data_IF_618522395229
#
_entry.id   IF_618522395229
#
_cell.length_a   1.000
_cell.length_b   1.000
_cell.length_c   1.000
_cell.angle_alpha   90.00
_cell.angle_beta   90.00
_cell.angle_gamma   90.00
#
_symmetry.space_group_name_H-M   'P 1'
#
loop_
_entity.id
_entity.type
_entity.pdbx_description
1 polymer ?
#
# COMPACT_ATOMS: atom_id res chain seq x y z
N UNK A 1 -9.93 -8.31 -38.22
CA UNK A 1 -9.90 -8.76 -37.37
C UNK A 1 -9.03 -7.63 -36.08
N UNK A 2 -9.79 -6.22 -35.23
CA UNK A 2 -9.47 -5.24 -34.62
C UNK A 2 -9.35 -5.66 -33.22
N UNK A 3 -8.32 -5.82 -32.24
CA UNK A 3 -8.55 -5.85 -31.22
C UNK A 3 -8.45 -4.77 -30.21
N UNK A 4 -8.84 -4.57 -29.17
CA UNK A 4 -8.79 -3.27 -28.34
C UNK A 4 -7.98 -3.46 -27.32
N UNK A 5 -7.34 -2.94 -26.52
CA UNK A 5 -6.60 -3.92 -24.91
C UNK A 5 -6.69 -2.25 -24.38
N UNK A 6 -7.65 -2.25 -22.97
CA UNK A 6 -8.06 -1.10 -22.46
C UNK A 6 -7.14 -1.53 -21.21
N UNK A 7 -6.19 -0.86 -20.24
CA UNK A 7 -5.03 -1.32 -19.49
C UNK A 7 -3.89 -1.65 -19.68
N UNK A 8 -3.08 -1.70 -20.71
CA UNK A 8 -1.31 -2.10 -20.69
C UNK A 8 -1.03 -0.59 -20.07
N UNK A 9 0.14 -1.14 -19.26
CA UNK A 9 0.86 -0.52 -17.50
C UNK A 9 1.23 0.15 -18.58
N UNK A 10 1.20 1.93 -18.39
CA UNK A 10 1.79 3.21 -19.20
C UNK A 10 2.60 2.85 -19.95
N UNK A 11 3.21 3.04 -20.98
CA UNK A 11 4.74 2.99 -21.94
C UNK A 11 5.58 3.29 -20.91
N UNK A 12 5.49 4.43 -20.40
CA UNK A 12 6.67 4.83 -19.84
C UNK A 12 7.27 4.05 -18.59
N UNK A 13 5.98 3.31 -17.71
CA UNK A 13 6.69 2.28 -16.70
C UNK A 13 7.60 1.37 -17.54
N UNK A 14 7.19 0.46 -18.71
CA UNK A 14 7.90 -0.37 -19.07
C UNK A 14 8.94 -0.12 -19.98
N UNK A 15 8.81 1.53 -20.70
CA UNK A 15 9.97 1.90 -21.10
C UNK A 15 11.36 2.37 -20.07
N UNK A 16 10.91 3.07 -18.57
CA UNK A 16 11.77 3.13 -17.49
C UNK A 16 12.53 1.48 -17.54
N UNK A 17 11.72 0.49 -16.75
CA UNK A 17 12.30 -0.74 -16.58
C UNK A 17 13.04 -1.76 -17.68
N UNK A 18 12.95 -0.95 -19.34
CA UNK A 18 13.96 -1.51 -20.01
C UNK A 18 14.99 -0.76 -20.26
N UNK A 19 15.05 0.81 -19.95
CA UNK A 19 15.92 1.75 -19.21
C UNK A 19 16.62 1.58 -18.23
N UNK A 20 16.66 1.36 -16.99
CA UNK A 20 17.62 0.56 -15.96
C UNK A 20 17.90 -0.81 -16.15
N UNK A 21 17.20 -1.79 -16.79
CA UNK A 21 17.31 -2.98 -17.08
C UNK A 21 19.00 -3.08 -18.15
N UNK A 22 18.70 -2.17 -19.26
CA UNK A 22 20.15 -1.62 -20.23
C UNK A 22 21.31 -1.64 -19.44
N UNK A 23 21.02 -0.20 -18.83
CA UNK A 23 22.37 0.30 -17.57
C UNK A 23 22.66 -0.66 -16.80
N UNK A 24 21.72 -1.51 -16.44
CA UNK A 24 22.88 -2.98 -14.90
C UNK A 24 23.48 -4.02 -16.14
N UNK A 25 22.72 -4.20 -17.16
CA UNK A 25 23.69 -4.90 -18.46
C UNK A 25 25.16 -5.11 -18.50
N UNK A 26 25.58 -3.76 -18.37
CA UNK A 26 26.76 -2.91 -19.30
C UNK A 26 27.69 -3.28 -18.02
N UNK A 27 26.88 -3.61 -16.56
CA UNK A 27 27.86 -3.87 -15.30
C UNK A 27 27.35 -5.32 -15.16
N UNK A 28 26.72 -5.44 -15.66
CA UNK A 28 26.71 -6.80 -15.05
C UNK A 28 27.20 -8.23 -15.66
N UNK A 29 28.16 -8.79 -14.79
CA UNK A 29 29.30 -10.02 -15.32
C UNK A 29 28.09 -11.03 -16.12
N UNK A 30 29.37 -11.61 -16.77
CA UNK A 30 28.48 -12.93 -17.92
C UNK A 30 27.63 -14.02 -16.75
N UNK A 31 27.87 -14.08 -14.96
CA UNK A 31 27.71 -14.98 -14.50
C UNK A 31 25.92 -14.42 -14.15
N UNK A 32 25.60 -13.50 -14.93
CA UNK A 32 24.16 -13.10 -14.04
C UNK A 32 23.22 -13.58 -15.61
N UNK A 33 22.23 -14.27 -15.09
CA UNK A 33 21.33 -14.98 -15.48
C UNK A 33 20.25 -14.24 -16.47
N UNK A 34 19.99 -13.47 -15.54
CA UNK A 34 18.71 -12.80 -15.13
C UNK A 34 18.60 -11.16 -14.48
N UNK A 35 17.82 -10.00 -15.14
CA UNK A 35 18.09 -8.95 -14.27
C UNK A 35 16.29 -8.53 -13.59
N UNK A 36 16.40 -8.37 -12.65
CA UNK A 36 14.71 -8.47 -12.33
C UNK A 36 14.71 -6.76 -11.79
N UNK A 37 13.98 -5.72 -12.26
CA UNK A 37 13.73 -4.40 -12.05
C UNK A 37 12.40 -4.45 -11.23
N UNK A 38 12.34 -4.64 -9.64
CA UNK A 38 11.05 -3.97 -8.59
C UNK A 38 10.69 -2.96 -8.54
N UNK A 39 9.09 -2.82 -9.21
CA UNK A 39 8.67 -1.40 -8.44
C UNK A 39 8.00 -1.23 -7.50
N UNK A 40 8.07 -0.36 -6.09
CA UNK A 40 7.69 -0.14 -5.20
C UNK A 40 6.59 1.12 -5.13
N UNK A 41 5.79 0.88 -4.37
CA UNK A 41 4.29 2.29 -4.54
C UNK A 41 4.83 2.20 -2.59
N UNK A 42 5.49 3.22 -2.05
CA UNK A 42 5.93 3.38 -0.43
C UNK A 42 6.63 2.67 -0.23
N UNK A 43 6.52 1.93 0.40
CA UNK A 43 7.36 0.85 0.94
C UNK A 43 6.62 -0.90 0.99
N UNK A 44 6.00 -1.18 -0.12
CA UNK A 44 5.47 -2.02 -0.92
C UNK A 44 6.15 -2.67 -2.34
N UNK A 45 6.42 -3.91 -2.52
CA UNK A 45 6.64 -3.87 -4.05
C UNK A 45 5.58 -4.27 -4.51
N UNK A 46 5.53 -3.76 -5.48
CA UNK A 46 4.06 -3.92 -6.23
C UNK A 46 4.59 -4.75 -7.80
N UNK A 47 5.23 -4.68 -8.46
CA UNK A 47 5.41 -5.06 -9.69
C UNK A 47 6.93 -5.63 -9.76
N UNK A 48 7.53 -6.61 -10.15
CA UNK A 48 8.54 -7.31 -10.56
C UNK A 48 8.81 -7.93 -11.44
N UNK A 49 9.71 -7.28 -12.54
CA UNK A 49 9.38 -7.23 -13.97
C UNK A 49 11.37 -8.12 -14.37
N UNK A 50 11.73 -9.51 -14.79
CA UNK A 50 11.90 -10.28 -15.19
C UNK A 50 12.57 -10.59 -16.01
N UNK A 51 13.97 -9.93 -16.80
CA UNK A 51 14.56 -10.11 -18.00
C UNK A 51 15.26 -10.69 -18.05
N UNK A 52 16.00 -11.91 -19.03
CA UNK A 52 16.98 -12.91 -19.16
C UNK A 52 17.97 -12.22 -19.95
N UNK A 53 19.16 -11.79 -19.08
CA UNK A 53 20.24 -10.70 -19.94
C UNK A 53 20.72 -11.22 -20.77
N UNK A 54 20.92 -12.70 -21.31
CA UNK A 54 21.08 -12.90 -22.37
C UNK A 54 20.19 -12.50 -23.70
N UNK A 55 18.63 -12.83 -23.81
CA UNK A 55 17.33 -11.78 -24.67
C UNK A 55 17.91 -10.50 -24.63
N UNK A 56 18.30 -9.80 -23.44
CA UNK A 56 18.51 -8.22 -23.51
C UNK A 56 20.17 -7.99 -24.22
N UNK A 57 20.58 -8.70 -24.13
CA UNK A 57 22.44 -8.33 -24.76
C UNK A 57 22.09 -8.71 -25.92
N UNK A 58 21.42 -9.60 -26.79
CA UNK A 58 21.41 -9.82 -28.29
C UNK A 58 20.22 -8.75 -28.75
N UNK A 59 19.20 -8.68 -28.09
CA UNK A 59 18.33 -7.55 -28.48
C UNK A 59 19.26 -5.88 -28.90
N UNK A 60 20.29 -5.67 -27.57
CA UNK A 60 21.00 -4.30 -27.46
C UNK A 60 22.31 -4.57 -28.61
N UNK A 61 22.29 -5.66 -29.24
CA UNK A 61 23.49 -6.22 -30.50
C UNK A 61 22.32 -6.12 -31.98
N UNK A 62 21.51 -6.18 -31.92
CA UNK A 62 20.80 -6.16 -33.09
C UNK A 62 20.24 -7.71 -33.43
N UNK A 63 20.90 -8.78 -32.49
CA UNK A 63 20.78 -10.03 -32.70
C UNK A 63 19.62 -10.94 -31.93
N UNK A 64 18.30 -9.99 -31.92
CA UNK A 64 17.41 -10.18 -31.47
C UNK A 64 15.69 -8.74 -31.40
N UNK A 65 15.12 -9.39 -30.95
CA UNK A 65 13.81 -8.28 -31.41
C UNK A 65 13.42 -7.91 -29.87
N UNK A 66 12.81 -6.68 -29.53
CA UNK A 66 11.97 -6.45 -28.70
C UNK A 66 10.90 -7.08 -27.94
N UNK A 67 9.98 -7.49 -29.01
CA UNK A 67 9.23 -8.53 -29.20
C UNK A 67 9.34 -10.28 -28.24
N UNK A 68 10.75 -10.40 -28.70
CA UNK A 68 11.51 -11.90 -28.20
C UNK A 68 11.49 -11.70 -26.88
N UNK A 69 12.20 -10.22 -26.22
CA UNK A 69 12.46 -9.73 -24.95
C UNK A 69 10.60 -9.70 -24.03
N UNK A 70 10.02 -9.23 -25.03
CA UNK A 70 8.63 -9.52 -24.19
C UNK A 70 8.18 -10.87 -23.63
N UNK A 71 8.19 -11.75 -24.84
CA UNK A 71 8.18 -13.29 -24.49
C UNK A 71 8.59 -13.98 -23.67
N UNK A 72 10.06 -13.73 -23.29
CA UNK A 72 10.70 -14.07 -22.08
C UNK A 72 10.80 -13.69 -20.84
N UNK A 73 10.06 -12.46 -21.03
CA UNK A 73 10.07 -11.77 -19.65
C UNK A 73 8.87 -12.30 -19.11
N UNK A 74 8.92 -12.38 -17.39
CA UNK A 74 8.27 -12.74 -16.52
C UNK A 74 7.52 -11.40 -15.66
N UNK A 75 6.90 -11.35 -15.52
CA UNK A 75 6.00 -10.17 -14.62
C UNK A 75 5.46 -10.84 -13.51
N UNK A 76 5.70 -10.25 -12.06
CA UNK A 76 5.27 -10.97 -11.12
C UNK A 76 4.72 -9.30 -10.24
N UNK A 77 3.41 -9.60 -10.22
CA UNK A 77 2.52 -8.53 -9.40
C UNK A 77 3.06 -9.08 -7.91
N UNK A 78 2.75 -8.12 -6.99
CA UNK A 78 3.36 -8.43 -5.45
C UNK A 78 4.64 -9.21 -5.41
N UNK A 79 5.84 -9.27 -5.88
CA UNK A 79 6.67 -10.46 -5.59
C UNK A 79 6.98 -10.73 -4.15
N UNK A 80 7.22 -11.97 -4.33
CA UNK A 80 8.25 -12.66 -2.85
C UNK A 80 9.32 -11.76 -2.70
N UNK A 81 9.65 -12.10 -0.91
CA UNK A 81 10.97 -11.52 -0.41
C UNK A 81 12.15 -12.15 -1.39
N UNK A 82 13.04 -10.89 -1.49
CA UNK A 82 14.27 -11.18 -2.47
C UNK A 82 15.16 -12.95 -2.08
N UNK A 83 14.84 -13.28 -3.47
CA UNK A 83 16.13 -15.20 -2.67
C UNK A 83 17.09 -14.13 -2.28
N UNK A 84 17.68 -15.18 -1.21
CA UNK A 84 19.39 -14.32 -0.76
C UNK A 84 20.31 -15.05 -1.62
N UNK A 85 20.35 -15.38 -2.83
CA UNK A 85 21.07 -16.13 -4.02
C UNK A 85 21.75 -15.06 -5.26
N UNK A 86 20.67 -14.07 -5.15
CA UNK A 86 21.25 -12.72 -5.62
C UNK A 86 22.25 -12.11 -5.39
N UNK A 87 22.92 -10.95 -6.54
CA UNK A 87 23.92 -9.92 -6.21
C UNK A 87 22.54 -8.56 -6.19
N UNK A 88 22.26 -7.81 -4.88
CA UNK A 88 21.63 -6.91 -5.05
C UNK A 88 21.96 -6.06 -5.20
N UNK A 89 21.40 -4.68 -5.70
CA UNK A 89 22.38 -3.47 -5.34
C UNK A 89 21.19 -3.09 -4.14
N UNK A 90 21.78 -2.92 -3.04
CA UNK A 90 20.65 -2.77 -1.87
C UNK A 90 20.76 -0.94 -2.36
N UNK A 91 19.06 -0.61 -1.97
CA UNK A 91 19.11 0.39 -1.39
C UNK A 91 18.72 0.81 -0.03
N UNK A 92 20.18 1.36 0.61
CA UNK A 92 20.42 1.30 2.23
C UNK A 92 19.41 2.60 2.35
N UNK A 93 18.95 3.28 1.55
CA UNK A 93 17.85 4.48 2.27
C UNK A 93 16.19 3.81 2.46
N UNK A 94 16.13 2.15 1.67
CA UNK A 94 14.82 1.81 1.59
C UNK A 94 13.90 1.75 2.95
N UNK A 95 14.60 0.68 4.11
CA UNK A 95 14.42 0.41 5.20
C UNK A 95 15.60 0.75 6.16
N UNK A 96 14.73 1.28 7.44
CA UNK A 96 13.72 1.88 7.84
C UNK A 96 13.56 3.09 7.39
N UNK A 97 12.02 3.31 7.29
CA UNK A 97 11.73 4.82 6.35
C UNK A 97 10.53 5.53 7.41
N UNK A 98 10.92 6.75 7.77
CA UNK A 98 10.33 7.47 8.55
C UNK A 98 9.76 8.60 7.90
N UNK A 99 8.41 8.84 8.23
CA UNK A 99 7.77 9.63 7.78
C UNK A 99 6.85 10.18 8.69
N UNK A 100 6.46 11.51 8.77
CA UNK A 100 5.57 12.60 9.90
C UNK A 100 5.16 13.99 9.22
N UNK A 101 4.05 14.04 9.90
CA UNK A 101 3.16 15.17 9.52
C UNK A 101 2.46 16.24 10.51
N UNK A 102 1.81 16.55 10.01
CA UNK A 102 1.35 17.70 10.74
C UNK A 102 0.05 18.52 9.98
N UNK A 103 -1.26 18.06 10.45
CA UNK A 103 -2.61 18.50 9.65
C UNK A 103 -3.57 19.06 10.50
N UNK A 104 -4.05 20.38 10.02
CA UNK A 104 -5.13 20.69 10.75
C UNK A 104 -6.19 19.65 10.34
N UNK A 105 -7.43 19.53 11.53
CA UNK A 105 -8.49 18.44 11.09
C UNK A 105 -9.62 19.20 11.24
N UNK A 106 -10.94 19.11 11.09
CA UNK A 106 -12.24 19.76 11.67
C UNK A 106 -12.68 19.16 11.45
N UNK A 107 -13.59 18.32 13.07
CA UNK A 107 -15.01 17.71 13.23
C UNK A 107 -16.10 18.22 13.59
N UNK A 108 -16.80 17.66 12.70
CA UNK A 108 -18.25 18.61 12.31
C UNK A 108 -19.58 17.53 13.21
N UNK A 109 -20.32 18.01 13.85
CA UNK A 109 -21.52 16.86 13.60
C UNK A 109 -22.60 17.96 13.64
N UNK A 110 -24.13 17.35 13.02
CA UNK A 110 -25.12 18.28 13.17
C UNK A 110 -25.70 18.20 14.53
N UNK A 111 -25.79 19.20 15.26
CA UNK A 111 -26.35 19.45 16.71
C UNK A 111 -27.92 19.05 16.52
N UNK A 112 -28.91 19.06 18.00
CA UNK A 112 -29.70 19.08 18.24
C UNK A 112 -30.64 20.33 18.47
N UNK A 113 -32.07 20.16 18.67
CA UNK A 113 -32.52 21.78 19.26
C UNK A 113 -32.27 22.65 20.68
N UNK A 114 -31.43 21.36 21.36
CA UNK A 114 -30.85 21.76 22.61
C UNK A 114 -29.39 22.27 22.63
N UNK A 115 -28.69 21.92 21.89
CA UNK A 115 -27.41 22.00 21.85
C UNK A 115 -26.96 22.84 20.47
N UNK A 116 -27.77 23.48 19.65
CA UNK A 116 -27.45 24.26 18.78
C UNK A 116 -27.67 23.65 17.08
N UNK A 117 -27.83 24.16 16.36
CA UNK A 117 -27.80 23.89 14.84
C UNK A 117 -26.56 23.00 14.28
N UNK A 118 -25.79 23.60 14.67
CA UNK A 118 -23.85 22.98 14.45
C UNK A 118 -22.93 22.89 15.45
N UNK A 119 -22.12 22.24 15.27
CA UNK A 119 -21.03 21.86 16.50
C UNK A 119 -20.07 21.62 15.56
N UNK A 120 -18.52 21.87 16.26
CA UNK A 120 -17.56 21.61 15.50
C UNK A 120 -16.08 21.49 15.98
N UNK A 121 -15.05 21.14 15.75
CA UNK A 121 -13.93 21.09 16.75
C UNK A 121 -12.70 21.33 15.93
N UNK A 122 -12.00 22.39 15.91
CA UNK A 122 -10.60 22.78 15.11
C UNK A 122 -9.74 21.57 16.47
N UNK A 123 -9.00 20.70 15.27
CA UNK A 123 -7.90 20.43 15.91
C UNK A 123 -6.86 19.83 15.22
N UNK A 124 -5.32 19.51 15.50
CA UNK A 124 -4.36 19.27 15.17
C UNK A 124 -3.86 18.17 15.18
N UNK A 125 -3.19 17.34 14.47
CA UNK A 125 -2.83 15.82 14.49
C UNK A 125 -1.19 16.01 14.01
N UNK A 126 -0.85 15.50 14.63
CA UNK A 126 0.64 14.80 14.83
C UNK A 126 0.57 13.49 14.08
N UNK A 127 0.81 13.21 12.92
CA UNK A 127 0.98 11.57 11.83
C UNK A 127 2.37 11.68 12.12
N UNK A 128 2.58 10.16 11.97
CA UNK A 128 3.95 9.29 11.93
C UNK A 128 3.65 7.62 11.33
N UNK A 129 4.48 7.74 10.44
CA UNK A 129 5.15 5.93 9.61
C UNK A 129 6.18 5.79 9.86
N UNK A 130 6.56 4.29 10.04
CA UNK A 130 7.43 4.05 10.17
C UNK A 130 7.24 2.15 9.55
N UNK A 131 7.89 2.59 8.55
CA UNK A 131 8.40 1.16 7.50
C UNK A 131 9.16 0.59 7.84
N UNK A 132 9.61 -0.74 8.58
CA UNK A 132 10.34 -1.22 9.45
C UNK A 132 11.26 -2.58 8.38
N UNK A 133 10.47 -2.95 7.06
CA UNK A 133 10.86 -3.82 6.67
C UNK A 133 9.50 -3.56 5.12
N UNK A 134 10.51 -4.75 3.98
CA UNK A 134 9.10 -4.53 3.10
C UNK A 134 8.19 -5.17 3.51
N UNK A 135 6.97 -4.73 2.87
CA UNK A 135 5.78 -5.07 3.37
C UNK A 135 4.84 -4.68 5.26
N UNK A 136 5.92 -4.39 6.02
CA UNK A 136 5.69 -4.38 7.18
C UNK A 136 5.61 -2.34 7.45
N UNK A 137 4.20 -1.84 8.27
CA UNK A 137 4.47 -1.03 8.36
C UNK A 137 3.61 -0.39 9.64
N UNK A 138 3.79 0.37 10.47
CA UNK A 138 3.49 0.79 11.54
C UNK A 138 2.84 2.21 11.09
N UNK A 139 1.86 2.78 11.79
CA UNK A 139 1.41 3.91 11.51
C UNK A 139 0.57 4.65 12.52
N UNK A 140 0.58 5.56 12.75
CA UNK A 140 -0.38 6.32 14.32
C UNK A 140 -0.81 8.00 13.62
N UNK A 141 -1.18 8.19 14.89
CA UNK A 141 -1.37 9.58 15.39
C UNK A 141 -1.76 10.22 16.21
N UNK A 142 -1.44 11.17 16.43
CA UNK A 142 -1.64 11.88 18.10
C UNK A 142 -2.26 13.08 17.52
N UNK A 143 -3.79 13.14 18.09
CA UNK A 143 -4.33 14.37 18.26
C UNK A 143 -4.85 15.08 19.17
N UNK A 144 -4.84 16.35 18.73
CA UNK A 144 -4.61 17.62 19.63
C UNK A 144 -5.87 18.95 19.34
N UNK A 145 -6.91 19.07 20.55
CA UNK A 145 -8.10 19.79 20.52
C UNK A 145 -7.40 21.39 20.53
N UNK A 146 -7.63 22.26 19.76
CA UNK A 146 -7.32 23.73 19.47
C UNK A 146 -8.51 24.08 20.03
N UNK A 147 -9.44 24.70 19.42
CA UNK A 147 -11.26 25.36 19.85
C UNK A 147 -12.09 24.70 19.09
N UNK A 148 -13.25 25.06 19.55
CA UNK A 148 -14.68 24.19 19.30
C UNK A 148 -15.62 23.83 20.24
N UNK A 149 -16.47 23.52 20.10
CA UNK A 149 -18.24 23.52 20.93
C UNK A 149 -18.72 21.85 20.72
N UNK A 150 -18.33 21.45 20.15
CA UNK A 150 -18.44 19.76 20.11
C UNK A 150 -18.43 18.95 21.10
N UNK A 151 -18.03 19.81 22.47
CA UNK A 151 -18.32 18.78 23.88
C UNK A 151 -20.16 19.43 24.24
N UNK A 152 -20.78 20.45 23.06
CA UNK A 152 -21.95 20.57 23.71
C UNK A 152 -22.88 19.86 23.50
N UNK A 153 -22.94 19.08 22.23
CA UNK A 153 -23.39 17.46 21.90
C UNK A 153 -24.07 17.08 22.82
N UNK A 154 -25.90 17.31 22.68
CA UNK A 154 -26.98 16.84 23.25
C UNK A 154 -26.75 15.37 23.76
N UNK A 155 -27.56 15.15 24.56
CA UNK A 155 -27.58 13.76 24.69
C UNK A 155 -28.59 12.71 23.79
N UNK A 156 -28.00 11.94 23.70
CA UNK A 156 -28.30 10.82 22.35
C UNK A 156 -29.54 10.31 23.54
N UNK A 157 -30.87 10.35 23.03
CA UNK A 157 -32.01 10.05 22.98
C UNK A 157 -32.24 8.51 24.19
N UNK A 158 -32.10 9.15 25.33
CA UNK A 158 -32.16 7.94 26.53
C UNK A 158 -33.54 6.67 26.41
N UNK A 159 -33.65 6.49 25.52
CA UNK A 159 -34.85 5.47 25.04
C UNK A 159 -34.66 4.41 24.45
N UNK A 160 -33.76 3.77 24.38
CA UNK A 160 -33.73 2.24 23.72
C UNK A 160 -32.94 1.39 24.42
N UNK A 161 -33.66 -0.09 24.71
CA UNK A 161 -33.28 -1.06 24.75
C UNK A 161 -32.30 -1.52 23.91
N UNK A 162 -31.90 -1.23 22.75
CA UNK A 162 -30.83 -1.63 21.71
C UNK A 162 -29.31 -1.56 22.96
N UNK A 163 -28.39 -2.76 21.62
CA UNK A 163 -27.16 -2.23 22.19
C UNK A 163 -26.90 -1.13 21.88
N UNK A 164 -25.59 -0.19 22.87
CA UNK A 164 -25.10 0.90 21.95
C UNK A 164 -24.31 0.40 21.20
N UNK A 165 -24.42 1.17 20.09
CA UNK A 165 -23.42 1.28 18.88
C UNK A 165 -22.81 2.50 18.48
N UNK A 166 -21.87 3.16 18.86
CA UNK A 166 -20.58 3.99 18.85
C UNK A 166 -21.51 5.38 19.45
N UNK A 167 -22.31 5.21 19.86
CA UNK A 167 -23.38 6.64 20.95
C UNK A 167 -22.24 6.86 21.55
N UNK A 168 -21.05 6.20 22.20
CA UNK A 168 -20.60 6.56 23.53
C UNK A 168 -19.25 8.40 22.83
N UNK A 169 -19.47 8.18 21.43
CA UNK A 169 -18.47 9.10 21.02
C UNK A 169 -18.46 10.80 21.71
N UNK A 170 -19.74 10.75 22.14
CA UNK A 170 -19.62 12.01 23.51
C UNK A 170 -18.90 12.11 24.55
N UNK A 171 -18.42 10.82 25.11
CA UNK A 171 -17.95 10.73 26.11
C UNK A 171 -16.34 11.01 25.76
N UNK A 172 -15.75 9.88 24.24
CA UNK A 172 -14.76 10.43 23.74
C UNK A 172 -14.18 12.17 23.30
N UNK A 173 -15.47 12.63 22.84
CA UNK A 173 -15.16 14.05 22.38
C UNK A 173 -15.27 14.96 24.06
N UNK A 174 -15.68 14.57 25.16
CA UNK A 174 -15.76 15.16 26.39
C UNK A 174 -14.04 15.71 27.12
N UNK A 175 -13.96 14.18 26.85
CA UNK A 175 -12.55 13.63 27.82
C UNK A 175 -11.19 14.30 26.89
N UNK A 176 -11.65 13.50 25.17
CA UNK A 176 -10.84 13.52 24.75
C UNK A 176 -9.94 15.12 24.27
N UNK A 177 -9.49 15.82 24.43
CA UNK A 177 -8.65 17.05 24.41
C UNK A 177 -7.13 16.22 23.82
N UNK A 178 -6.70 15.33 24.06
CA UNK A 178 -6.10 14.94 23.69
C UNK A 178 -5.98 13.97 22.68
N UNK A 179 -6.36 12.88 21.81
CA UNK A 179 -6.36 11.42 21.83
C UNK A 179 -5.58 10.59 21.06
N UNK A 180 -5.64 9.40 20.74
CA UNK A 180 -5.13 8.74 19.45
C UNK A 180 -6.29 8.36 18.82
N UNK A 181 -6.33 9.17 17.26
CA UNK A 181 -6.99 8.76 16.32
C UNK A 181 -7.11 7.38 16.15
N UNK A 182 -6.14 6.89 15.74
CA UNK A 182 -5.58 5.46 15.17
C UNK A 182 -4.15 5.22 15.48
N UNK A 183 -3.64 4.08 15.34
CA UNK A 183 -2.42 3.12 16.38
C UNK A 183 -2.15 1.39 15.68
N UNK A 184 -2.11 1.67 14.08
CA UNK A 184 -2.31 0.29 13.88
C UNK A 184 -0.46 -0.51 13.47
N UNK A 185 -0.16 -1.59 13.37
CA UNK A 185 0.54 -2.17 12.35
C UNK A 185 -0.48 -3.02 11.22
N UNK A 186 0.60 -2.72 10.07
CA UNK A 186 0.06 -3.45 8.83
C UNK A 186 1.22 -4.18 8.26
N UNK A 187 0.97 -5.39 7.79
CA UNK A 187 1.91 -6.57 7.27
C UNK A 187 1.12 -6.95 5.89
N UNK A 188 1.76 -6.83 4.65
CA UNK A 188 1.10 -7.11 3.22
C UNK A 188 2.38 -7.83 2.68
N UNK A 189 2.55 -8.97 1.95
CA UNK A 189 3.33 -9.88 1.15
C UNK A 189 2.90 -11.09 0.62
N UNK A 190 3.45 -11.79 0.10
CA UNK A 190 3.33 -13.06 -1.31
C UNK A 190 3.89 -13.68 0.46
N UNK A 191 2.81 -15.26 0.73
CA UNK A 191 2.41 -16.50 1.53
C UNK A 191 3.44 -17.54 0.48
N UNK A 192 3.01 -17.50 -0.59
CA UNK A 192 3.62 -18.36 -1.83
C UNK A 192 3.87 -18.64 -3.05
N UNK A 193 3.87 -18.86 -4.21
CA UNK A 193 2.99 -18.70 -5.67
C UNK A 193 1.85 -18.47 -5.42
N UNK A 194 1.24 -17.45 -6.21
CA UNK A 194 -0.25 -16.81 -6.36
C UNK A 194 -1.11 -16.53 -5.19
N UNK A 195 -0.37 -16.75 -3.99
CA UNK A 195 -0.63 -16.65 -2.78
C UNK A 195 -0.32 -15.22 -2.02
N UNK A 196 -1.34 -14.21 -1.56
CA UNK A 196 -0.94 -13.38 -0.98
C UNK A 196 -1.73 -13.17 0.38
N UNK A 197 -1.12 -12.41 1.24
CA UNK A 197 -1.49 -12.00 2.36
C UNK A 197 -1.28 -10.57 3.38
N UNK A 198 -2.82 -9.98 3.96
CA UNK A 198 -2.45 -9.01 4.63
C UNK A 198 -2.85 -9.09 5.86
N UNK A 199 -2.22 -8.67 7.18
CA UNK A 199 -2.32 -8.73 8.34
C UNK A 199 -2.47 -7.68 8.92
N UNK A 200 -3.37 -7.25 9.60
CA UNK A 200 -3.16 -5.32 10.37
C UNK A 200 -4.18 -5.70 12.07
N UNK A 201 -3.25 -5.10 12.54
CA UNK A 201 -3.30 -5.13 14.13
C UNK A 201 -2.98 -3.80 14.43
N UNK A 202 -4.31 -3.34 15.54
CA UNK A 202 -4.10 -2.17 16.48
C UNK A 202 -5.88 -1.55 16.53
N UNK A 203 -5.46 -0.11 17.13
CA UNK A 203 -6.85 0.92 16.87
C UNK A 203 -6.56 1.86 15.40
N UNK A 204 -7.71 0.84 14.58
CA UNK A 204 -7.61 1.64 13.53
C UNK A 204 -8.63 2.80 13.12
N UNK A 205 -9.33 3.17 14.46
CA UNK A 205 -10.18 4.08 14.09
C UNK A 205 -10.53 4.37 16.09
N UNK A 206 -11.08 6.01 15.94
CA UNK A 206 -11.48 5.75 17.59
C UNK A 206 -12.95 4.72 18.15
N UNK A 207 -12.30 4.52 19.09
CA UNK A 207 -13.47 3.60 19.51
C UNK A 207 -13.53 2.11 18.92
N UNK A 208 -12.69 1.44 17.43
CA UNK A 208 -12.36 0.65 16.80
C UNK A 208 -11.14 -0.01 16.80
N UNK A 209 -10.66 -0.65 17.52
CA UNK A 209 -9.51 -1.38 17.40
C UNK A 209 -9.70 -3.28 17.33
N UNK A 210 -8.83 -3.71 16.65
CA UNK A 210 -8.90 -5.25 16.82
C UNK A 210 -7.72 -5.93 15.65
N UNK A 211 -7.93 -7.12 15.04
CA UNK A 211 -6.98 -7.55 14.18
C UNK A 211 -7.82 -7.69 12.44
N UNK A 212 -7.35 -7.56 11.82
CA UNK A 212 -8.33 -7.95 10.47
C UNK A 212 -6.62 -9.08 9.78
N UNK A 213 -7.30 -9.81 9.17
CA UNK A 213 -6.68 -10.95 8.06
C UNK A 213 -7.50 -11.38 7.14
N UNK A 214 -6.51 -10.90 5.71
CA UNK A 214 -6.93 -11.36 4.58
C UNK A 214 -6.14 -11.82 3.93
N UNK A 215 -6.81 -13.10 2.60
CA UNK A 215 -5.81 -14.17 1.78
C UNK A 215 -6.34 -13.90 1.01
N UNK A 216 -5.55 -13.93 -0.51
CA UNK A 216 -6.33 -13.64 -1.72
C UNK A 216 -5.21 -14.57 -2.35
N UNK A 217 -6.19 -15.63 -3.57
CA UNK A 217 -5.59 -16.32 -4.17
C UNK A 217 -5.67 -15.89 -5.59
N UNK A 218 -4.47 -15.56 -5.99
CA UNK A 218 -5.05 -15.26 -7.82
C UNK A 218 -4.87 -16.36 -8.71
N UNK A 219 -6.02 -16.90 -9.26
CA UNK A 219 -5.32 -18.10 -10.38
C UNK A 219 -4.51 -17.44 -11.03
N UNK A 220 -3.81 -18.36 -11.38
CA UNK A 220 -3.10 -17.94 -13.20
C UNK A 220 -3.64 -17.73 -14.37
N UNK A 221 -3.38 -16.82 -15.05
CA UNK A 221 -3.75 -16.49 -15.89
C UNK A 221 -3.61 -17.67 -17.03
N UNK A 222 -4.81 -18.44 -17.49
CA UNK A 222 -5.21 -19.84 -18.46
C UNK A 222 -5.27 -19.29 -19.82
N UNK A 223 -5.49 -17.87 -20.05
CA UNK A 223 -5.44 -17.34 -21.13
C UNK A 223 -4.28 -17.27 -22.48
N UNK A 224 -4.46 -18.57 -22.87
CA UNK A 224 -3.53 -19.46 -23.74
C UNK A 224 -4.33 -21.07 -24.12
N UNK A 225 -5.10 -21.57 -23.33
CA UNK A 225 -5.17 -22.76 -23.39
C UNK A 225 -6.81 -22.90 -24.80
N UNK A 226 -7.31 -21.83 -25.03
CA UNK A 226 -8.56 -21.68 -26.04
C UNK A 226 -8.38 -21.87 -27.91
N UNK A 227 -7.35 -22.16 -27.80
CA UNK A 227 -6.89 -22.44 -29.41
C UNK A 227 -6.20 -23.45 -29.85
N UNK A 228 -7.23 -24.55 -29.22
CA UNK A 228 -6.57 -25.40 -30.02
C UNK A 228 -7.88 -26.68 -30.13
N UNK A 229 -8.34 -26.42 -30.92
CA UNK A 229 -9.12 -27.39 -31.96
C UNK A 229 -9.74 -26.90 -32.94
#
# INVERSE_FOLDING_TARGET
>A
MTLWLDDAPTDREMQLVGQVARQVSGFAGAQVEAIAVRRSLGSHDILETRILRRDLVNALEGRGSPEELWITAKVKMEPDSVAADGTFIANDNAYPAFQWGVAPVVIQQVGDSKSGAWLADLNVDLLASLDLMPGLQLSGAVRRFIGGNLDQIGKASEASDLPVVRSDIRDFIKEGRTAIPYLQADWRGGLGENLYGRLSAGIFEQMFGGLSLEMLYRTPDTAGLWAAN
#
